data_IF_840040303544
#
_entry.id   IF_840040303544
#
_cell.length_a   1.000
_cell.length_b   1.000
_cell.length_c   1.000
_cell.angle_alpha   90.00
_cell.angle_beta   90.00
_cell.angle_gamma   90.00
#
_symmetry.space_group_name_H-M   'P 1'
#
loop_
_entity.id
_entity.type
_entity.pdbx_description
1 polymer ?
#
# COMPACT_ATOMS: atom_id res chain seq x y z
N UNK A 1 24.97 -6.58 9.04
CA UNK A 1 23.96 -6.06 9.72
C UNK A 1 22.79 -5.71 8.17
N UNK A 2 22.76 -5.17 7.34
CA UNK A 2 21.96 -5.12 6.18
C UNK A 2 21.50 -6.37 5.53
N UNK A 3 21.88 -7.76 5.56
CA UNK A 3 21.62 -8.76 5.21
C UNK A 3 20.45 -9.88 5.68
N UNK A 4 20.47 -9.51 7.19
CA UNK A 4 20.11 -10.26 8.22
C UNK A 4 18.52 -9.48 8.27
N UNK A 5 18.58 -7.83 8.49
CA UNK A 5 17.21 -7.02 8.03
C UNK A 5 16.51 -7.29 6.70
N UNK A 6 16.86 -7.88 6.09
CA UNK A 6 16.51 -8.06 4.09
C UNK A 6 15.56 -9.27 4.50
N UNK A 7 16.76 -10.50 5.25
CA UNK A 7 16.00 -11.28 5.11
C UNK A 7 14.72 -11.87 6.24
N UNK A 8 14.74 -10.95 7.51
CA UNK A 8 13.84 -11.09 8.21
C UNK A 8 12.75 -10.11 7.90
N UNK A 9 12.81 -9.42 6.20
CA UNK A 9 11.97 -7.80 6.08
C UNK A 9 11.22 -9.03 4.37
N UNK A 10 11.63 -10.36 4.15
CA UNK A 10 11.38 -10.95 3.42
C UNK A 10 10.29 -12.30 3.82
N UNK A 11 10.90 -12.78 5.26
CA UNK A 11 10.07 -13.56 5.65
C UNK A 11 8.91 -13.06 6.28
N UNK A 12 8.73 -11.83 6.56
CA UNK A 12 7.20 -11.18 6.95
C UNK A 12 6.43 -10.37 6.07
N UNK A 13 6.92 -10.72 4.40
CA UNK A 13 6.02 -10.48 3.14
C UNK A 13 5.71 -11.69 3.01
N UNK A 14 6.27 -13.21 2.73
CA UNK A 14 6.08 -14.12 2.78
C UNK A 14 4.91 -14.89 3.75
N UNK A 15 5.07 -14.60 5.08
CA UNK A 15 4.40 -15.09 5.86
C UNK A 15 3.15 -14.55 5.74
N UNK A 16 2.66 -13.10 5.17
CA UNK A 16 1.13 -12.18 5.21
C UNK A 16 1.15 -12.19 3.65
N UNK A 17 2.29 -12.91 2.38
CA UNK A 17 1.30 -13.54 1.39
C UNK A 17 0.91 -14.61 1.64
N UNK A 18 1.35 -15.72 2.85
CA UNK A 18 0.67 -16.79 3.02
C UNK A 18 -0.61 -16.87 3.57
N UNK A 19 -0.83 -16.10 4.38
CA UNK A 19 -2.32 -15.52 5.36
C UNK A 19 -2.95 -15.07 4.41
N UNK A 20 -2.53 -13.88 3.46
CA UNK A 20 -3.55 -13.50 2.70
C UNK A 20 -4.52 -14.45 0.95
N UNK A 21 -3.38 -15.03 0.92
CA UNK A 21 -3.93 -16.90 0.22
C UNK A 21 -4.52 -17.18 0.72
N UNK A 22 -4.65 -17.25 2.14
CA UNK A 22 -5.40 -19.01 3.38
C UNK A 22 -6.45 -18.25 3.84
N UNK A 23 -6.69 -16.69 3.85
CA UNK A 23 -7.69 -15.99 5.06
C UNK A 23 -8.68 -16.02 3.71
N UNK A 24 -9.76 -16.09 3.50
CA UNK A 24 -10.71 -16.33 2.65
C UNK A 24 -10.98 -14.65 1.85
N UNK A 25 -10.99 -14.19 0.74
CA UNK A 25 -11.08 -12.66 0.17
C UNK A 25 -12.13 -12.07 0.75
N UNK A 26 -12.83 -12.47 1.52
CA UNK A 26 -14.24 -12.14 1.99
C UNK A 26 -13.71 -10.88 3.05
N UNK A 27 -12.77 -11.37 3.38
CA UNK A 27 -12.19 -10.15 5.42
C UNK A 27 -11.11 -9.51 4.60
N UNK A 28 -10.91 -9.21 3.52
CA UNK A 28 -9.57 -8.40 3.24
C UNK A 28 -10.55 -7.06 2.91
N UNK A 29 -10.33 -6.16 3.70
CA UNK A 29 -10.66 -4.67 3.57
C UNK A 29 -10.15 -3.92 2.74
N UNK A 30 -10.26 -3.85 1.60
CA UNK A 30 -9.77 -2.94 0.74
C UNK A 30 -9.30 -1.80 1.07
N UNK A 31 -10.02 -0.96 1.32
CA UNK A 31 -9.89 0.17 2.05
C UNK A 31 -8.81 0.23 3.07
N UNK A 32 -8.43 -0.61 4.30
CA UNK A 32 -7.28 -0.85 4.72
C UNK A 32 -5.93 -1.19 4.18
N UNK A 33 -5.91 -2.27 3.21
CA UNK A 33 -5.29 -2.30 2.35
C UNK A 33 -4.16 -1.24 1.93
N UNK A 34 -5.50 -0.39 1.00
CA UNK A 34 -4.87 1.06 0.34
C UNK A 34 -4.65 1.81 1.02
N UNK A 35 -5.15 2.08 2.64
CA UNK A 35 -4.42 2.59 3.43
C UNK A 35 -2.87 2.29 4.07
N UNK A 36 -2.47 1.05 3.97
CA UNK A 36 -1.62 1.13 4.70
C UNK A 36 -0.68 0.76 3.31
N UNK A 37 -1.08 0.41 2.14
CA UNK A 37 0.03 0.76 0.95
C UNK A 37 0.37 2.48 1.18
N UNK A 38 -0.24 2.95 1.05
CA UNK A 38 -0.13 4.60 1.09
C UNK A 38 0.77 4.68 2.18
N UNK A 39 0.52 4.43 3.35
CA UNK A 39 1.75 4.90 4.63
C UNK A 39 3.10 4.21 4.31
N UNK A 40 3.32 3.12 3.90
CA UNK A 40 4.27 2.49 3.52
C UNK A 40 5.36 3.11 2.15
N UNK A 41 4.74 3.81 1.69
CA UNK A 41 4.74 4.22 0.04
C UNK A 41 5.38 5.73 0.80
N UNK A 42 4.44 6.30 1.49
CA UNK A 42 4.83 7.89 2.32
C UNK A 42 5.96 7.61 2.64
N UNK A 43 6.37 6.78 3.43
CA UNK A 43 7.27 6.15 4.67
C UNK A 43 8.52 5.63 3.53
N UNK A 44 8.52 5.14 2.30
CA UNK A 44 9.76 5.06 1.71
C UNK A 44 10.21 6.55 0.65
N UNK A 45 9.30 7.15 0.45
CA UNK A 45 9.56 8.33 -0.12
C UNK A 45 10.56 9.63 0.78
N UNK A 46 9.95 9.20 1.70
CA UNK A 46 10.54 10.13 2.83
C UNK A 46 12.11 9.85 3.08
N UNK A 47 12.32 8.70 3.04
CA UNK A 47 13.28 7.79 3.25
C UNK A 47 14.13 8.16 2.40
N UNK A 48 13.81 8.00 0.72
CA UNK A 48 14.91 7.98 -0.50
C UNK A 48 15.06 9.71 -0.25
N UNK A 49 14.43 10.70 0.13
CA UNK A 49 14.47 11.89 -0.13
C UNK A 49 15.47 12.72 1.10
N UNK A 50 15.35 11.83 2.51
CA UNK A 50 16.37 12.28 2.97
C UNK A 50 17.59 11.19 2.75
N UNK A 51 17.84 10.46 2.11
CA UNK A 51 18.68 9.76 1.42
C UNK A 51 19.77 10.98 0.28
N UNK A 52 18.63 10.84 -0.36
CA UNK A 52 19.39 12.39 -1.67
C UNK A 52 19.63 13.73 -0.37
N UNK A 53 19.45 14.01 0.16
CA UNK A 53 19.98 15.12 1.08
C UNK A 53 21.11 14.57 1.55
N UNK A 54 21.43 13.58 2.25
CA UNK A 54 22.35 13.10 2.79
C UNK A 54 23.68 13.12 1.97
N UNK A 55 23.17 12.49 0.51
CA UNK A 55 24.29 12.37 -0.70
C UNK A 55 24.60 13.42 -1.38
N UNK A 56 23.51 14.51 -1.33
CA UNK A 56 23.98 15.90 -1.91
C UNK A 56 24.90 16.50 -0.94
N UNK A 57 24.60 16.46 0.80
CA UNK A 57 25.58 16.73 1.55
C UNK A 57 26.94 16.60 1.64
N UNK A 58 27.51 15.43 1.28
CA UNK A 58 28.59 14.80 0.97
C UNK A 58 29.71 15.50 -0.66
N UNK A 59 28.28 15.96 -1.49
CA UNK A 59 29.11 16.26 -2.39
C UNK A 59 28.73 15.06 -3.66
N UNK A 60 28.33 13.95 -3.25
CA UNK A 60 27.66 13.17 -4.61
C UNK A 60 26.60 13.25 -4.85
N UNK A 61 26.67 14.14 -6.25
CA UNK A 61 25.54 14.89 -6.94
C UNK A 61 24.72 13.56 -7.86
N UNK A 62 25.78 12.34 -8.16
CA UNK A 62 25.06 11.24 -8.77
C UNK A 62 24.04 10.62 -8.33
N UNK A 63 24.36 10.27 -7.10
CA UNK A 63 23.66 9.35 -6.02
C UNK A 63 22.64 9.95 -5.45
N UNK A 64 22.85 11.59 -5.17
CA UNK A 64 21.45 12.08 -5.19
C UNK A 64 20.54 12.27 -5.53
N UNK A 65 20.93 12.60 -7.17
CA UNK A 65 19.93 12.39 -8.45
C UNK A 65 19.40 10.87 -8.06
N UNK A 66 19.78 9.78 -8.13
CA UNK A 66 19.30 8.54 -8.09
C UNK A 66 18.27 8.30 -7.27
N UNK A 67 18.72 8.62 -5.49
CA UNK A 67 17.56 8.82 -4.41
C UNK A 67 16.50 9.46 -5.18
N UNK A 68 16.67 10.88 -5.42
CA UNK A 68 15.62 11.96 -6.10
C UNK A 68 14.71 11.01 -6.89
N UNK A 69 14.93 10.88 -7.86
CA UNK A 69 14.82 9.79 -8.91
C UNK A 69 13.66 8.51 -8.40
N UNK A 70 14.22 7.85 -7.63
CA UNK A 70 13.54 6.81 -6.91
C UNK A 70 12.27 7.41 -6.00
N UNK A 71 12.34 8.36 -5.00
CA UNK A 71 11.68 9.19 -4.70
C UNK A 71 10.13 9.62 -5.48
N UNK A 72 11.09 10.61 -6.72
CA UNK A 72 9.72 10.97 -7.78
C UNK A 72 9.14 9.51 -8.03
N UNK A 73 9.83 8.36 -8.35
CA UNK A 73 9.03 7.14 -8.72
C UNK A 73 7.81 6.25 -7.40
N UNK A 74 8.01 6.95 -6.29
CA UNK A 74 7.37 6.43 -5.41
C UNK A 74 5.98 7.31 -4.72
N UNK A 75 6.17 8.85 -5.43
CA UNK A 75 5.70 9.81 -5.66
C UNK A 75 4.47 9.58 -6.51
N UNK A 76 4.94 9.12 -7.51
CA UNK A 76 4.05 8.25 -8.99
C UNK A 76 2.94 7.29 -8.50
N UNK A 77 3.48 6.17 -7.96
CA UNK A 77 3.02 4.84 -7.18
C UNK A 77 2.10 5.12 -5.87
N UNK A 78 2.22 6.45 -5.08
CA UNK A 78 1.12 7.22 -4.01
C UNK A 78 0.09 7.60 -4.92
N UNK A 79 0.19 8.45 -6.11
CA UNK A 79 -1.32 8.98 -6.68
C UNK A 79 -1.53 8.15 -7.60
N UNK A 80 -0.89 6.87 -8.24
CA UNK A 80 -1.47 5.49 -8.67
C UNK A 80 -2.43 4.99 -7.10
N UNK A 81 -1.93 4.26 -6.21
CA UNK A 81 -2.71 3.87 -5.54
C UNK A 81 -3.72 4.58 -4.93
N UNK A 82 -3.68 5.69 -5.09
CA UNK A 82 -4.72 6.71 -4.11
C UNK A 82 -5.62 6.94 -5.56
N UNK A 83 -5.67 6.48 -7.08
CA UNK A 83 -7.05 6.71 -7.42
C UNK A 83 -7.69 5.37 -7.65
N UNK A 84 -7.31 4.30 -6.90
CA UNK A 84 -7.80 3.05 -7.06
C UNK A 84 -9.46 3.54 -6.39
N UNK A 85 -10.20 3.23 -6.98
CA UNK A 85 -11.51 3.65 -6.50
C UNK A 85 -12.20 2.13 -5.74
N UNK A 86 -12.22 1.89 -4.72
CA UNK A 86 -12.61 0.79 -3.64
C UNK A 86 -14.35 0.68 -3.86
N UNK A 87 -14.72 -0.39 -4.38
CA UNK A 87 -16.19 -0.07 -4.09
C UNK A 87 -16.83 -0.32 -2.76
N UNK A 88 -18.26 0.49 -2.17
CA UNK A 88 -18.71 0.38 -1.15
C UNK A 88 -19.39 -1.17 -1.42
N UNK A 89 -19.00 -1.94 -0.20
CA UNK A 89 -20.50 -3.38 -0.50
C UNK A 89 -21.82 -2.72 -0.58
N UNK A 90 -22.61 -3.15 -1.65
CA UNK A 90 -23.89 -2.53 -1.94
C UNK A 90 -24.62 -2.93 -0.72
N UNK A 91 -24.76 -1.87 -0.01
CA UNK A 91 -26.34 -2.01 1.23
C UNK A 91 -27.23 -3.39 0.93
N UNK A 92 -27.55 -4.77 1.30
CA UNK A 92 -28.50 -5.76 0.77
C UNK A 92 -29.39 -4.80 1.11
N UNK A 93 -30.35 -4.22 0.36
CA UNK A 93 -31.64 -4.03 0.43
C UNK A 93 -32.72 -4.95 1.25
N UNK A 94 -33.60 -4.79 2.06
CA UNK A 94 -34.04 -6.02 2.56
C UNK A 94 -34.86 -6.49 1.96
N UNK A 95 -35.21 -7.78 0.86
CA UNK A 95 -36.69 -8.52 -0.23
C UNK A 95 -37.35 -7.09 0.37
N UNK A 96 -37.67 -6.11 -0.49
CA UNK A 96 -39.17 -6.05 -0.38
C UNK A 96 -40.53 -6.55 0.35
N UNK A 97 -40.99 -6.70 1.53
CA UNK A 97 -41.71 -7.67 1.06
C UNK A 97 -43.41 -7.09 0.66
N UNK A 98 -43.58 -7.52 -0.40
CA UNK A 98 -44.20 -7.71 -1.67
C UNK A 98 -45.46 -8.20 -0.73
N UNK A 99 -46.66 -7.58 -0.38
CA UNK A 99 -47.86 -8.08 0.02
C UNK A 99 -48.78 -8.48 -0.73
N UNK A 100 -49.22 -9.47 -0.46
CA UNK A 100 -49.63 -10.32 -1.16
C UNK A 100 -50.43 -11.36 0.12
N UNK A 101 -51.74 -10.83 0.44
CA UNK A 101 -53.16 -10.52 -0.09
C UNK A 101 -54.03 -10.47 0.87
N UNK A 102 -55.17 -9.58 0.38
CA UNK A 102 -56.62 -9.37 0.76
C UNK A 102 -57.19 -10.56 0.48
N UNK A 103 -58.15 -11.12 2.08
CA UNK A 103 -59.15 -11.55 2.28
C UNK A 103 -59.78 -11.99 3.10
#
# INVERSE_FOLDING_TARGET
>A
MTQLHALRLRLLVQQESDRIIHQQVEELDLSVAQARSLCWLALLAEAHEEQASDAEQRGNTEQAMGWFADAMRLRDAIQLVSSIEIPLPEEISPPECSGHGRL
#
